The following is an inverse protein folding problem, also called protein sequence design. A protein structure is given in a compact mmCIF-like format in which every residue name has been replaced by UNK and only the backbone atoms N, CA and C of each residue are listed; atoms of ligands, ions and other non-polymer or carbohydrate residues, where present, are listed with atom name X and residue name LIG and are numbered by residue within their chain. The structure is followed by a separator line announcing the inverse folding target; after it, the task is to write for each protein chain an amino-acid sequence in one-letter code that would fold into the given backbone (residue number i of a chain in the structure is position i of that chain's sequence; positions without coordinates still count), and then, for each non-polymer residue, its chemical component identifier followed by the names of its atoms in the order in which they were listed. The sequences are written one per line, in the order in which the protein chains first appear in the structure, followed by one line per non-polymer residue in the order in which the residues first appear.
data_IF_496905380393
#
_entry.id   IF_496905380393
#
_cell.length_a   1.000
_cell.length_b   1.000
_cell.length_c   1.000
_cell.angle_alpha   90.00
_cell.angle_beta   90.00
_cell.angle_gamma   90.00
#
_symmetry.space_group_name_H-M   'P 1'
#
loop_
_entity.id
_entity.type
_entity.pdbx_description
1 polymer ?
#
# COMPACT_ATOMS: atom_id res chain seq x y z
N UNK A 1 29.22 11.28 -20.97
CA UNK A 1 28.47 10.96 -19.98
C UNK A 1 27.80 11.71 -19.48
N UNK A 2 28.22 13.32 -19.49
CA UNK A 2 26.89 14.32 -19.10
C UNK A 2 25.64 14.31 -19.65
N UNK A 3 25.53 13.94 -20.79
CA UNK A 3 24.15 13.76 -21.46
C UNK A 3 23.52 12.34 -21.38
N UNK A 4 23.83 11.26 -20.63
CA UNK A 4 23.17 10.15 -20.10
C UNK A 4 22.24 10.56 -18.55
N UNK A 5 23.18 11.52 -17.51
CA UNK A 5 22.90 11.35 -16.80
C UNK A 5 21.59 12.81 -16.89
N UNK A 6 21.23 13.71 -17.78
CA UNK A 6 20.21 14.49 -17.70
C UNK A 6 19.74 13.76 -18.67
N UNK A 7 19.22 12.40 -19.18
CA UNK A 7 18.55 11.93 -19.49
C UNK A 7 17.52 11.63 -18.10
N UNK A 8 18.34 10.82 -17.32
CA UNK A 8 17.89 10.01 -16.20
C UNK A 8 17.36 11.24 -15.42
N UNK A 9 17.70 12.85 -15.42
CA UNK A 9 17.27 13.79 -15.18
C UNK A 9 16.29 13.91 -15.54
N UNK A 10 15.69 14.40 -16.81
CA UNK A 10 14.37 14.45 -17.21
C UNK A 10 13.34 13.45 -16.88
N UNK A 11 14.00 12.03 -17.54
CA UNK A 11 12.48 11.14 -16.92
C UNK A 11 12.85 10.29 -16.34
N UNK A 12 13.61 10.25 -15.13
CA UNK A 12 14.01 9.41 -14.49
C UNK A 12 14.22 7.81 -14.86
N UNK A 13 14.64 7.45 -16.34
CA UNK A 13 15.29 6.39 -16.88
C UNK A 13 16.15 6.17 -17.00
N UNK A 14 16.81 5.19 -16.99
CA UNK A 14 18.55 4.76 -16.70
C UNK A 14 18.42 3.46 -17.82
N UNK A 15 18.99 3.52 -18.55
CA UNK A 15 19.04 2.27 -19.72
C UNK A 15 20.80 1.92 -19.70
N UNK A 16 21.40 0.14 -20.05
CA UNK A 16 22.57 -0.13 -20.29
C UNK A 16 22.75 0.42 -21.35
N UNK A 17 21.63 0.28 -22.56
CA UNK A 17 22.00 0.68 -23.80
C UNK A 17 21.20 1.93 -24.17
N UNK A 18 21.20 3.00 -24.76
CA UNK A 18 20.03 4.52 -25.24
C UNK A 18 20.10 3.84 -26.85
N UNK A 19 21.38 2.90 -27.48
CA UNK A 19 20.73 2.36 -28.93
C UNK A 19 20.49 1.40 -28.51
N UNK A 20 19.37 0.46 -29.05
CA UNK A 20 18.57 -0.67 -28.91
C UNK A 20 19.52 -1.50 -30.05
N UNK A 21 20.05 -2.79 -29.94
CA UNK A 21 20.35 -3.62 -31.11
C UNK A 21 19.29 -3.91 -31.85
N UNK A 22 19.59 -3.88 -33.37
CA UNK A 22 18.70 -3.68 -34.50
C UNK A 22 17.92 -5.38 -34.37
N UNK A 23 19.05 -6.17 -34.24
CA UNK A 23 18.02 -7.60 -34.38
C UNK A 23 18.00 -8.58 -33.18
N UNK A 24 17.14 -9.52 -33.04
CA UNK A 24 17.50 -10.71 -31.49
C UNK A 24 18.71 -11.65 -31.54
N UNK A 25 19.18 -11.36 -32.99
CA UNK A 25 20.76 -12.23 -33.16
C UNK A 25 21.70 -10.86 -32.00
N UNK A 26 22.00 -9.77 -32.59
CA UNK A 26 22.64 -9.11 -32.25
C UNK A 26 22.58 -8.52 -30.68
N UNK A 27 21.00 -8.85 -30.23
CA UNK A 27 20.40 -8.48 -28.86
C UNK A 27 21.08 -9.86 -27.70
N UNK A 28 21.26 -10.82 -28.61
CA UNK A 28 21.41 -12.25 -27.68
C UNK A 28 23.23 -12.11 -27.39
N UNK A 29 23.95 -11.34 -28.22
CA UNK A 29 25.44 -11.03 -28.13
C UNK A 29 25.99 -10.08 -27.73
N UNK A 30 24.93 -8.88 -27.02
CA UNK A 30 24.45 -8.50 -25.71
C UNK A 30 25.43 -8.83 -24.43
N UNK A 31 26.12 -9.10 -23.70
CA UNK A 31 26.14 -9.48 -22.80
C UNK A 31 25.40 -9.02 -21.32
N UNK A 32 25.12 -7.71 -21.40
CA UNK A 32 24.28 -7.16 -20.67
C UNK A 32 22.73 -6.82 -21.74
N UNK A 33 21.62 -7.31 -21.16
CA UNK A 33 20.25 -7.34 -21.77
C UNK A 33 20.23 -5.99 -21.79
N UNK A 34 19.42 -5.64 -23.00
CA UNK A 34 18.17 -4.57 -23.12
C UNK A 34 17.34 -4.39 -22.22
N UNK A 35 17.40 -3.50 -20.97
CA UNK A 35 16.66 -3.02 -19.55
C UNK A 35 16.69 -1.81 -19.47
N UNK A 36 15.86 -1.42 -19.00
CA UNK A 36 15.90 0.06 -17.70
C UNK A 36 15.56 -0.05 -16.51
N UNK A 37 16.04 1.05 -15.76
CA UNK A 37 15.70 1.25 -14.25
C UNK A 37 15.26 2.65 -14.29
N UNK A 38 13.50 2.36 -13.62
CA UNK A 38 12.84 3.75 -13.86
C UNK A 38 12.33 3.85 -12.50
N UNK A 39 12.11 4.91 -12.65
CA UNK A 39 11.55 5.46 -11.12
C UNK A 39 10.36 6.74 -11.12
N UNK A 40 9.41 5.81 -11.18
CA UNK A 40 8.20 6.02 -11.78
C UNK A 40 7.24 7.63 -10.66
N UNK A 41 7.93 7.54 -9.55
CA UNK A 41 7.40 8.27 -8.47
C UNK A 41 8.85 9.40 -8.20
N UNK A 42 9.35 9.82 -9.00
CA UNK A 42 10.35 10.93 -8.80
C UNK A 42 9.84 12.08 -8.97
N UNK A 43 10.22 12.95 -8.20
CA UNK A 43 9.60 14.43 -7.90
C UNK A 43 10.26 15.45 -8.95
N UNK A 44 9.81 15.98 -9.87
CA UNK A 44 10.46 17.01 -10.90
C UNK A 44 9.32 18.44 -10.28
N UNK A 45 9.40 18.76 -9.59
CA UNK A 45 9.10 20.32 -8.99
C UNK A 45 8.68 21.52 -10.21
N UNK A 46 9.43 21.13 -11.14
CA UNK A 46 9.12 22.13 -12.17
C UNK A 46 7.90 22.02 -13.64
N UNK A 47 7.72 20.40 -13.14
CA UNK A 47 6.55 19.82 -14.30
C UNK A 47 5.19 20.36 -13.83
N UNK A 48 4.13 20.59 -14.28
CA UNK A 48 2.86 21.15 -13.39
C UNK A 48 2.34 19.93 -13.91
N UNK A 49 1.55 19.43 -13.09
CA UNK A 49 0.20 17.85 -12.62
C UNK A 49 -0.79 18.84 -13.54
N UNK A 50 -1.41 17.83 -14.39
CA UNK A 50 -2.08 18.16 -15.67
C UNK A 50 -3.07 17.76 -15.07
N UNK A 51 -4.43 18.55 -14.66
CA UNK A 51 -5.73 18.94 -13.98
C UNK A 51 -6.61 18.14 -14.66
N UNK A 52 -6.47 17.25 -15.47
CA UNK A 52 -7.62 16.52 -16.78
C UNK A 52 -7.16 15.13 -16.76
N UNK A 53 -7.79 14.82 -17.39
CA UNK A 53 -7.78 13.12 -17.75
C UNK A 53 -7.25 12.66 -19.08
N UNK A 54 -5.87 12.02 -18.94
CA UNK A 54 -4.93 11.57 -20.15
C UNK A 54 -5.64 11.03 -21.39
N UNK A 55 -5.37 11.47 -22.05
CA UNK A 55 -6.02 11.07 -23.68
C UNK A 55 -6.03 9.77 -24.18
N UNK A 56 -6.40 8.91 -24.42
CA UNK A 56 -6.04 7.86 -24.79
C UNK A 56 -6.67 6.92 -26.06
N UNK A 57 -4.89 6.16 -26.53
CA UNK A 57 -5.66 5.41 -28.67
C UNK A 57 -6.77 4.89 -27.87
N UNK A 58 -7.71 4.92 -29.09
CA UNK A 58 -8.84 3.94 -28.92
C UNK A 58 -8.71 2.43 -29.53
N UNK A 59 -7.49 2.42 -29.81
CA UNK A 59 -6.90 0.78 -30.25
C UNK A 59 -6.00 0.36 -28.94
N UNK A 60 -4.69 0.99 -28.57
CA UNK A 60 -4.11 0.11 -27.80
C UNK A 60 -3.91 0.78 -26.20
N UNK A 61 -4.76 1.94 -26.07
CA UNK A 61 -5.12 2.36 -24.88
C UNK A 61 -3.65 3.30 -24.52
N UNK A 62 -2.75 3.30 -25.47
CA UNK A 62 -1.65 4.18 -25.11
C UNK A 62 -2.05 5.69 -24.62
N UNK A 63 -0.97 6.61 -23.99
CA UNK A 63 -1.67 7.98 -23.77
C UNK A 63 -0.89 9.03 -24.99
N UNK A 64 -1.28 10.06 -25.28
CA UNK A 64 -1.10 11.18 -25.92
C UNK A 64 0.47 11.66 -25.33
N UNK A 65 1.33 11.98 -26.28
CA UNK A 65 2.55 11.97 -26.02
C UNK A 65 3.43 12.93 -26.91
N UNK A 66 4.58 13.39 -26.20
CA UNK A 66 5.40 14.14 -27.84
C UNK A 66 5.55 13.27 -28.99
N UNK A 67 6.04 12.28 -28.87
CA UNK A 67 6.09 11.49 -30.50
C UNK A 67 5.02 11.10 -30.88
N UNK A 68 3.89 11.35 -30.55
CA UNK A 68 2.59 11.15 -31.52
C UNK A 68 2.79 12.38 -32.75
N UNK A 69 2.11 12.04 -34.12
CA UNK A 69 2.29 12.79 -35.30
C UNK A 69 0.43 13.48 -35.29
N UNK A 70 0.62 14.69 -35.48
CA UNK A 70 -0.46 15.76 -35.12
C UNK A 70 -0.86 16.30 -36.29
N UNK A 71 -2.25 15.79 -37.05
CA UNK A 71 -2.54 16.65 -37.91
C UNK A 71 -3.70 17.79 -37.10
N UNK A 72 -3.17 18.83 -37.51
CA UNK A 72 -4.49 20.06 -36.88
C UNK A 72 -5.27 20.52 -37.51
N UNK A 73 -4.85 20.03 -39.03
CA UNK A 73 -6.12 20.78 -40.32
C UNK A 73 -7.23 19.61 -39.64
N UNK A 74 -7.19 18.10 -39.88
CA UNK A 74 -7.96 16.77 -39.60
C UNK A 74 -8.42 17.21 -38.24
N UNK A 75 -7.71 17.51 -37.33
CA UNK A 75 -7.67 17.65 -35.70
C UNK A 75 -8.07 15.55 -35.53
N UNK A 76 -6.65 15.47 -36.05
CA UNK A 76 -6.28 13.98 -35.80
C UNK A 76 -4.94 14.02 -34.78
N UNK A 77 -4.19 12.59 -34.55
CA UNK A 77 -3.25 12.23 -34.15
C UNK A 77 -2.91 10.83 -34.21
N UNK A 78 -1.72 10.85 -34.72
CA UNK A 78 -1.77 9.00 -34.64
C UNK A 78 -0.57 8.50 -33.62
N UNK A 79 -1.12 7.69 -33.24
CA UNK A 79 -0.59 6.58 -31.64
C UNK A 79 0.89 6.08 -32.63
N UNK A 80 1.91 6.90 -31.54
CA UNK A 80 3.12 6.21 -32.47
C UNK A 80 3.71 4.83 -32.01
N UNK A 81 2.68 3.96 -30.89
CA UNK A 81 2.92 2.78 -30.97
C UNK A 81 2.38 1.44 -31.78
N UNK A 82 0.75 2.13 -32.32
CA UNK A 82 -0.24 1.11 -33.11
C UNK A 82 -0.61 1.72 -34.28
N UNK A 83 0.24 2.80 -34.15
CA UNK A 83 -0.27 3.84 -35.74
C UNK A 83 -1.71 4.06 -35.81
N UNK A 84 -2.45 3.91 -35.19
CA UNK A 84 -4.13 4.45 -35.30
C UNK A 84 -4.12 5.67 -35.12
N UNK A 85 -5.07 5.98 -36.05
CA UNK A 85 -5.55 7.65 -36.33
C UNK A 85 -7.05 7.71 -34.98
N UNK A 86 -6.61 8.53 -34.26
CA UNK A 86 -7.62 9.26 -33.12
C UNK A 86 -7.88 10.59 -33.70
N UNK A 87 -9.40 10.48 -32.94
CA UNK A 87 -10.06 12.04 -33.16
C UNK A 87 -9.32 12.99 -31.99
N UNK A 88 -9.58 14.00 -31.99
CA UNK A 88 -9.43 15.33 -30.22
C UNK A 88 -10.75 14.93 -29.74
N UNK A 89 -11.02 15.23 -28.70
CA UNK A 89 -12.29 15.22 -28.26
C UNK A 89 -12.36 16.53 -28.39
N UNK A 90 -13.75 17.37 -27.92
CA UNK A 90 -14.37 18.84 -28.26
C UNK A 90 -13.28 19.50 -27.36
N UNK A 91 -13.03 19.44 -26.40
CA UNK A 91 -12.14 20.03 -25.36
C UNK A 91 -10.88 20.70 -26.26
N UNK A 92 -10.15 20.06 -27.33
CA UNK A 92 -9.03 20.34 -28.04
C UNK A 92 -9.57 20.80 -29.31
N UNK A 93 -10.76 21.55 -29.53
CA UNK A 93 -10.87 22.04 -30.84
C UNK A 93 -9.89 22.95 -31.25
N UNK A 94 -9.68 23.80 -30.26
CA UNK A 94 -8.79 24.89 -30.31
C UNK A 94 -7.26 24.56 -30.86
N UNK A 95 -6.59 23.37 -30.97
CA UNK A 95 -5.51 23.09 -31.18
C UNK A 95 -4.81 23.03 -32.43
N UNK A 96 -3.26 23.67 -32.26
CA UNK A 96 -2.67 24.48 -33.47
C UNK A 96 -1.63 24.31 -32.64
N UNK A 97 -0.52 24.87 -34.01
CA UNK A 97 0.83 24.67 -33.86
C UNK A 97 1.46 25.77 -32.57
N UNK A 98 0.06 26.88 -32.68
CA UNK A 98 0.67 27.88 -31.43
C UNK A 98 -0.04 27.53 -29.99
N UNK A 99 -0.78 26.57 -30.08
CA UNK A 99 -1.53 26.54 -28.57
C UNK A 99 -1.87 24.61 -29.11
N UNK A 100 -0.73 24.43 -28.18
CA UNK A 100 -0.17 22.69 -27.93
C UNK A 100 -0.55 22.69 -25.95
N UNK A 101 -1.20 21.65 -26.19
CA UNK A 101 -1.39 21.09 -25.18
C UNK A 101 0.14 20.81 -24.44
N UNK A 102 -0.03 20.65 -22.89
CA UNK A 102 1.28 20.45 -22.58
C UNK A 102 1.38 19.11 -22.57
N UNK A 103 0.99 18.31 -22.79
CA UNK A 103 1.36 16.60 -23.22
C UNK A 103 1.95 16.72 -24.91
N UNK A 104 1.79 17.67 -25.47
CA UNK A 104 2.48 17.73 -26.81
C UNK A 104 4.38 18.16 -27.02
N UNK A 105 4.51 19.06 -25.56
CA UNK A 105 5.64 19.61 -25.56
C UNK A 105 6.61 19.03 -25.62
N UNK A 106 7.71 18.74 -25.99
CA UNK A 106 8.95 17.93 -26.42
C UNK A 106 9.55 17.93 -25.38
N UNK A 107 9.48 18.83 -24.05
CA UNK A 107 10.20 18.98 -23.28
C UNK A 107 9.25 17.98 -21.83
N UNK A 108 8.00 17.79 -22.00
CA UNK A 108 7.25 16.69 -21.12
C UNK A 108 6.89 15.39 -21.51
N UNK A 109 8.17 15.21 -21.95
CA UNK A 109 7.74 13.33 -21.63
C UNK A 109 8.13 12.85 -20.60
N UNK A 110 7.41 13.13 -19.59
CA UNK A 110 7.08 12.83 -18.25
C UNK A 110 6.64 13.61 -17.80
N UNK A 111 5.23 13.73 -17.49
CA UNK A 111 4.06 14.15 -16.60
C UNK A 111 3.19 13.02 -15.83
N UNK A 112 2.50 14.05 -14.88
CA UNK A 112 1.49 13.79 -14.24
C UNK A 112 0.24 14.27 -14.52
N UNK A 113 -0.89 13.35 -14.18
CA UNK A 113 -2.31 14.04 -14.83
C UNK A 113 -2.90 13.49 -13.08
N UNK A 114 -4.21 14.69 -12.81
CA UNK A 114 -4.58 14.39 -11.79
C UNK A 114 -5.91 14.40 -12.38
N UNK A 115 -6.65 13.75 -12.66
CA UNK A 115 -8.14 13.50 -13.07
C UNK A 115 -9.25 13.89 -11.96
N UNK A 116 -9.97 15.08 -12.72
CA UNK A 116 -11.20 15.35 -11.81
C UNK A 116 -11.98 14.08 -10.99
N UNK A 117 -12.06 13.43 -11.99
CA UNK A 117 -13.46 11.98 -11.46
C UNK A 117 -11.98 11.19 -10.18
N UNK A 118 -10.62 11.25 -10.68
CA UNK A 118 -9.69 10.84 -9.32
C UNK A 118 -10.20 11.42 -8.36
N UNK A 119 -9.90 12.76 -8.31
CA UNK A 119 -10.19 13.65 -7.38
C UNK A 119 -11.55 13.53 -6.65
N UNK A 120 -13.12 13.38 -7.41
CA UNK A 120 -13.90 13.61 -7.09
C UNK A 120 -14.45 11.33 -6.24
N UNK A 121 -13.65 10.69 -6.65
CA UNK A 121 -14.17 9.39 -5.65
C UNK A 121 -13.41 9.80 -4.25
N UNK A 122 -14.51 9.07 -3.31
CA UNK A 122 -13.99 9.71 -1.77
C UNK A 122 -12.79 8.47 -2.01
N UNK A 123 -11.26 10.01 -1.46
CA UNK A 123 -9.93 8.89 -0.98
C UNK A 123 -10.13 8.13 0.09
N UNK A 124 -10.08 6.41 0.21
CA UNK A 124 -9.99 5.51 1.10
C UNK A 124 -8.67 6.39 2.02
N UNK A 125 -9.19 6.71 3.11
CA UNK A 125 -7.94 6.89 4.41
C UNK A 125 -6.94 6.08 4.37
N UNK A 126 -5.77 6.43 4.60
CA UNK A 126 -5.01 5.59 4.46
C UNK A 126 -4.83 5.01 6.06
N UNK A 127 -4.57 3.40 6.03
CA UNK A 127 -4.81 2.68 6.82
C UNK A 127 -3.55 1.88 7.26
N UNK A 128 -3.11 1.66 8.37
CA UNK A 128 -1.53 1.75 9.72
C UNK A 128 -2.16 0.71 9.99
N UNK A 129 -1.71 -0.48 10.53
CA UNK A 129 -1.90 -1.68 11.39
C UNK A 129 -0.68 -1.99 11.93
N UNK A 130 -0.40 -1.42 13.54
CA UNK A 130 0.60 -2.07 14.18
C UNK A 130 0.35 -2.98 14.56
N UNK A 131 1.76 -4.15 14.63
CA UNK A 131 1.67 -4.93 14.84
C UNK A 131 3.15 -5.37 16.18
N UNK A 132 2.76 -5.47 17.24
CA UNK A 132 4.04 -5.30 18.21
C UNK A 132 4.31 -6.81 18.94
N UNK A 133 5.62 -6.41 18.74
CA UNK A 133 6.28 -7.83 19.51
C UNK A 133 6.63 -7.40 20.94
N UNK A 134 5.64 -8.01 21.42
CA UNK A 134 6.23 -8.22 23.54
C UNK A 134 7.35 -9.23 23.94
N UNK A 135 7.59 -9.78 22.86
CA UNK A 135 9.04 -10.90 23.41
C UNK A 135 9.73 -10.28 23.37
N UNK A 136 10.46 -9.10 24.16
CA UNK A 136 11.09 -8.34 24.15
C UNK A 136 11.74 -7.90 25.50
N UNK A 137 13.12 -7.07 25.58
CA UNK A 137 13.47 -6.55 26.78
C UNK A 137 12.35 -5.22 27.17
N UNK A 138 12.36 -5.17 28.32
CA UNK A 138 11.72 -4.10 29.04
C UNK A 138 12.04 -2.47 28.67
N UNK A 139 13.31 -2.69 28.34
CA UNK A 139 13.69 -0.94 27.99
C UNK A 139 13.63 -0.98 26.49
N UNK A 140 13.73 -1.72 25.75
CA UNK A 140 13.28 -2.02 24.16
C UNK A 140 12.18 -1.31 23.49
N UNK A 141 11.32 -2.35 24.82
CA UNK A 141 9.31 -2.16 24.88
C UNK A 141 8.91 -0.40 25.22
N UNK A 142 9.74 -0.34 25.97
CA UNK A 142 9.56 1.22 26.18
C UNK A 142 10.16 2.18 25.25
N UNK A 143 11.16 1.94 24.58
CA UNK A 143 11.75 3.14 23.03
C UNK A 143 10.64 2.57 22.46
N UNK A 144 10.02 1.34 22.11
CA UNK A 144 9.14 0.85 21.03
C UNK A 144 7.77 2.19 20.84
N UNK A 145 7.37 2.11 22.66
CA UNK A 145 5.86 2.77 22.92
C UNK A 145 6.04 4.47 22.50
N UNK A 146 7.24 4.69 23.18
CA UNK A 146 7.91 6.20 22.62
C UNK A 146 7.50 6.54 21.18
N UNK A 147 8.32 5.24 20.67
CA UNK A 147 8.30 5.78 18.92
C UNK A 147 7.32 5.51 18.18
N UNK A 148 6.20 4.87 18.79
CA UNK A 148 4.87 4.62 18.21
C UNK A 148 4.14 5.83 18.59
N UNK A 149 4.06 6.72 19.87
CA UNK A 149 3.29 7.15 19.42
C UNK A 149 3.44 8.62 18.70
N UNK A 150 5.10 8.64 18.82
CA UNK A 150 5.63 10.02 18.03
C UNK A 150 5.07 9.68 16.20
N UNK A 151 5.28 8.02 16.25
CA UNK A 151 4.29 7.43 14.33
C UNK A 151 3.15 7.94 14.44
N UNK A 152 2.50 7.71 15.29
CA UNK A 152 1.01 8.07 15.23
C UNK A 152 0.74 9.88 15.13
N UNK A 153 1.22 10.16 15.96
CA UNK A 153 1.20 11.73 16.13
C UNK A 153 1.80 12.50 14.72
N UNK A 154 2.43 11.93 13.67
CA UNK A 154 3.12 12.30 12.23
C UNK A 154 1.74 11.43 11.41
N UNK A 155 0.58 11.12 11.54
CA UNK A 155 -0.60 10.21 10.79
C UNK A 155 -1.38 11.67 10.74
N UNK A 156 -1.80 11.68 9.36
CA UNK A 156 -3.15 12.42 8.87
C UNK A 156 -4.37 12.00 10.02
N UNK A 157 -4.75 12.66 10.49
CA UNK A 157 -5.89 12.66 11.39
C UNK A 157 -7.03 11.48 11.09
N UNK A 158 -7.23 11.34 9.80
CA UNK A 158 -8.29 10.77 9.13
C UNK A 158 -7.56 9.39 8.64
N UNK A 159 -6.36 9.35 8.91
CA UNK A 159 -5.53 7.73 8.81
C UNK A 159 -6.67 7.00 9.38
N UNK A 160 -6.47 5.83 9.21
CA UNK A 160 -7.54 4.37 9.97
C UNK A 160 -6.03 3.76 10.84
N UNK A 161 -6.17 3.78 12.04
CA UNK A 161 -5.12 3.20 13.12
C UNK A 161 -5.58 1.48 13.74
N UNK A 162 -5.24 0.26 13.88
CA UNK A 162 -5.38 -0.51 13.61
C UNK A 162 -3.83 -0.94 14.52
N UNK A 163 -4.39 -1.85 15.98
CA UNK A 163 -3.23 -2.37 17.32
C UNK A 163 -3.46 -4.08 17.12
N UNK A 164 -2.25 -4.70 17.20
CA UNK A 164 -2.40 -5.97 16.96
C UNK A 164 -0.58 -5.89 18.19
N UNK A 165 -0.87 -7.02 19.22
CA UNK A 165 0.37 -7.13 20.45
C UNK A 165 0.82 -8.36 20.33
N UNK A 166 1.63 -9.26 20.31
CA UNK A 166 1.98 -10.65 19.96
C UNK A 166 3.08 -11.05 21.00
N UNK A 167 3.13 -12.20 21.38
CA UNK A 167 4.23 -12.79 21.82
C UNK A 167 3.68 -14.48 21.42
N UNK A 168 3.66 -15.51 22.78
CA UNK A 168 2.98 -16.53 22.99
C UNK A 168 1.48 -16.83 22.21
N UNK A 169 0.75 -15.66 22.03
CA UNK A 169 -0.35 -14.96 21.76
C UNK A 169 -0.34 -14.13 20.61
N UNK A 170 -1.36 -14.16 19.51
CA UNK A 170 -1.73 -12.71 19.07
C UNK A 170 -3.34 -11.93 19.71
N UNK A 171 -2.86 -10.98 20.16
CA UNK A 171 -3.85 -10.21 20.53
C UNK A 171 -4.22 -9.18 19.47
N UNK A 172 -5.31 -9.14 19.27
CA UNK A 172 -6.28 -8.21 18.40
C UNK A 172 -7.14 -6.96 19.04
N UNK A 173 -6.57 -6.08 19.34
CA UNK A 173 -7.25 -4.56 20.58
C UNK A 173 -8.01 -4.00 19.37
N UNK A 174 -9.40 -3.93 20.46
CA UNK A 174 -10.67 -3.06 19.89
C UNK A 174 -10.08 -1.89 20.34
N UNK A 175 -10.34 -0.60 19.42
CA UNK A 175 -9.23 0.85 19.93
C UNK A 175 -10.95 1.26 19.48
N UNK A 176 -12.27 1.37 19.32
CA UNK A 176 -13.05 1.79 19.27
C UNK A 176 -13.82 2.24 20.55
N UNK A 177 -13.54 1.31 21.73
CA UNK A 177 -14.56 1.37 23.03
C UNK A 177 -13.32 2.10 24.11
N UNK A 178 -13.43 3.49 23.72
CA UNK A 178 -12.79 4.22 25.08
C UNK A 178 -12.87 4.11 26.02
N UNK A 179 -14.18 3.28 26.90
CA UNK A 179 -14.38 3.04 28.26
C UNK A 179 -13.90 1.89 28.95
N UNK A 180 -13.15 0.78 28.11
CA UNK A 180 -12.11 -0.27 28.46
C UNK A 180 -11.77 -0.92 27.36
N UNK A 181 -10.23 -0.85 27.45
CA UNK A 181 -9.06 -1.92 26.32
C UNK A 181 -10.12 -3.40 26.39
N UNK A 182 -10.19 -3.81 24.86
CA UNK A 182 -10.88 -4.60 24.25
C UNK A 182 -9.90 -5.84 24.12
N UNK A 183 -9.38 -7.01 24.30
CA UNK A 183 -8.86 -7.19 22.92
C UNK A 183 -9.40 -8.75 22.57
N UNK A 184 -9.23 -9.23 21.51
CA UNK A 184 -9.81 -10.81 20.83
C UNK A 184 -8.47 -11.70 20.59
N UNK A 185 -8.20 -12.70 21.53
CA UNK A 185 -6.45 -13.61 21.41
C UNK A 185 -7.33 -14.71 20.65
N UNK A 186 -5.82 -15.03 20.29
CA UNK A 186 -6.04 -16.16 18.90
C UNK A 186 -4.43 -16.62 19.90
N UNK A 187 -4.37 -18.17 19.60
CA UNK A 187 -3.53 -19.06 19.80
C UNK A 187 -2.66 -18.74 18.57
N UNK A 188 -1.04 -18.45 18.67
CA UNK A 188 -0.21 -18.59 17.94
C UNK A 188 0.23 -19.92 17.21
N UNK A 189 0.33 -20.89 17.70
CA UNK A 189 0.03 -22.04 17.44
C UNK A 189 -0.83 -22.84 15.95
N UNK A 190 -1.58 -21.87 16.39
CA UNK A 190 -2.96 -22.72 15.40
C UNK A 190 -2.76 -21.51 14.30
N UNK A 191 -2.92 -21.91 13.13
CA UNK A 191 -3.68 -21.17 11.41
C UNK A 191 -4.58 -20.21 12.11
N UNK A 192 -5.17 -19.47 12.05
CA UNK A 192 -6.10 -18.34 11.99
C UNK A 192 -6.51 -18.33 10.52
N UNK A 193 -7.79 -18.55 9.99
CA UNK A 193 -8.60 -18.34 8.69
C UNK A 193 -9.26 -17.16 9.09
N UNK A 194 -9.34 -16.66 7.31
CA UNK A 194 -10.09 -15.12 7.62
C UNK A 194 -11.43 -15.59 7.77
N UNK A 195 -12.33 -16.91 7.99
CA UNK A 195 -13.33 -16.49 8.24
C UNK A 195 -13.59 -17.10 9.81
N UNK A 196 -12.45 -17.67 10.12
CA UNK A 196 -12.62 -17.91 11.64
C UNK A 196 -12.46 -16.47 12.58
N UNK A 197 -11.68 -15.65 12.39
CA UNK A 197 -11.40 -14.50 12.88
C UNK A 197 -12.61 -13.60 12.92
N UNK A 198 -13.48 -13.62 11.54
CA UNK A 198 -14.63 -12.79 11.43
C UNK A 198 -15.46 -13.12 12.26
N UNK A 199 -15.39 -14.43 12.18
CA UNK A 199 -16.52 -15.24 13.54
C UNK A 199 -16.24 -14.85 14.80
N UNK A 200 -14.79 -14.47 15.41
CA UNK A 200 -14.21 -14.61 16.64
C UNK A 200 -14.69 -13.63 16.69
N UNK A 201 -14.05 -12.35 16.19
CA UNK A 201 -14.12 -11.27 16.46
C UNK A 201 -15.97 -10.58 16.13
N UNK A 202 -16.89 -11.07 16.08
CA UNK A 202 -17.83 -10.94 15.87
C UNK A 202 -18.38 -10.22 14.86
N UNK A 203 -18.03 -10.22 13.72
CA UNK A 203 -18.39 -9.10 12.76
C UNK A 203 -19.54 -9.16 12.04
N UNK A 204 -20.33 -10.67 12.35
CA UNK A 204 -21.61 -10.65 11.73
C UNK A 204 -22.67 -11.17 12.93
N UNK A 205 -22.36 -10.19 14.16
CA UNK A 205 -23.39 -10.38 15.21
C UNK A 205 -24.59 -9.62 14.68
N UNK A 206 -24.84 -8.89 13.93
CA UNK A 206 -25.79 -7.89 13.90
C UNK A 206 -26.40 -8.02 12.34
N UNK A 207 -25.41 -8.84 11.31
CA UNK A 207 -25.59 -9.15 9.80
C UNK A 207 -25.36 -10.68 9.74
N UNK A 208 -26.50 -11.44 9.04
CA UNK A 208 -26.09 -12.73 8.87
C UNK A 208 -24.99 -12.81 7.86
N UNK A 209 -23.85 -13.82 8.18
CA UNK A 209 -23.28 -14.17 6.75
C UNK A 209 -23.31 -14.26 5.67
N UNK A 210 -23.15 -13.52 4.40
CA UNK A 210 -23.63 -14.13 3.23
C UNK A 210 -23.64 -15.63 2.63
N UNK A 211 -24.14 -15.79 2.57
CA UNK A 211 -24.24 -17.50 2.11
C UNK A 211 -23.32 -17.86 0.90
N UNK A 212 -23.21 -16.61 -0.41
CA UNK A 212 -22.28 -17.06 -1.52
C UNK A 212 -21.41 -16.06 -1.46
N UNK A 213 -20.23 -15.84 -2.04
CA UNK A 213 -18.89 -14.76 -2.57
C UNK A 213 -17.63 -14.45 -1.45
N UNK A 214 -16.89 -13.92 -1.87
CA UNK A 214 -16.04 -13.30 -1.55
C UNK A 214 -16.40 -11.78 -0.20
N UNK A 215 -16.29 -12.54 1.50
CA UNK A 215 -16.42 -10.96 2.53
C UNK A 215 -15.03 -10.42 2.44
N UNK A 216 -15.46 -9.32 1.67
CA UNK A 216 -14.69 -8.18 1.76
C UNK A 216 -15.21 -7.14 1.64
N UNK A 217 -15.10 -5.89 2.70
CA UNK A 217 -15.61 -4.90 3.02
C UNK A 217 -17.43 -4.58 3.38
N UNK A 218 -17.68 -3.15 3.72
CA UNK A 218 -19.26 -2.77 3.46
C UNK A 218 -19.75 -3.59 2.64
N UNK A 219 -19.70 -3.58 1.47
CA UNK A 219 -20.08 -4.11 -0.23
C UNK A 219 -20.60 -5.40 0.04
N UNK A 220 -19.88 -6.56 0.59
CA UNK A 220 -20.25 -7.66 0.89
C UNK A 220 -20.71 -8.04 2.48
N UNK A 221 -21.32 -7.56 2.88
CA UNK A 221 -22.02 -8.00 3.93
C UNK A 221 -21.19 -7.63 4.98
N UNK A 222 -20.12 -6.45 5.25
CA UNK A 222 -19.80 -6.28 6.85
C UNK A 222 -20.46 -5.31 7.34
N UNK A 223 -20.41 -5.04 8.34
CA UNK A 223 -20.84 -3.76 8.96
C UNK A 223 -19.74 -3.03 9.06
N UNK A 224 -20.17 -1.92 9.11
CA UNK A 224 -19.44 -0.71 9.27
C UNK A 224 -18.74 -0.08 10.07
N UNK A 225 -19.58 -0.24 11.33
CA UNK A 225 -19.56 -0.36 12.51
C UNK A 225 -18.38 -1.53 13.40
N UNK A 226 -18.83 -2.89 12.35
CA UNK A 226 -17.70 -3.63 12.81
C UNK A 226 -15.97 -3.20 12.80
N UNK A 227 -16.14 -2.49 11.49
CA UNK A 227 -14.62 -2.26 10.85
C UNK A 227 -14.27 -1.02 11.90
N UNK A 228 -15.00 -0.09 12.42
CA UNK A 228 -14.57 0.89 12.82
C UNK A 228 -14.29 0.96 14.38
N UNK A 229 -14.45 -0.49 14.97
CA UNK A 229 -14.28 -1.25 15.98
C UNK A 229 -12.98 -1.63 16.27
N UNK A 230 -12.27 -1.82 15.39
CA UNK A 230 -10.60 -1.88 14.90
C UNK A 230 -9.47 -1.10 14.30
N UNK A 231 -10.35 -0.25 13.19
CA UNK A 231 -9.65 0.55 12.73
C UNK A 231 -10.51 2.13 12.83
N UNK A 232 -9.84 2.37 13.48
CA UNK A 232 -9.86 4.24 14.30
C UNK A 232 -9.21 4.98 13.46
N UNK A 233 -9.76 6.37 13.29
CA UNK A 233 -9.31 7.45 12.88
C UNK A 233 -8.16 7.89 13.98
N UNK A 234 -7.04 8.03 13.33
CA UNK A 234 -5.54 8.84 14.11
C UNK A 234 -6.18 9.73 15.27
N UNK A 235 -7.07 10.85 14.94
CA UNK A 235 -7.90 12.15 15.56
C UNK A 235 -8.14 11.20 16.74
N UNK A 236 -9.00 10.09 16.42
CA UNK A 236 -10.17 9.45 17.87
C UNK A 236 -9.46 8.50 18.63
N UNK A 237 -7.99 8.00 17.97
CA UNK A 237 -7.53 6.74 18.87
C UNK A 237 -6.14 6.99 19.89
N UNK A 238 -5.79 8.11 19.62
CA UNK A 238 -5.06 8.71 20.71
C UNK A 238 -5.20 8.11 22.02
N UNK A 239 -6.23 8.44 22.66
CA UNK A 239 -6.50 8.08 24.70
C UNK A 239 -6.67 6.37 24.44
N UNK A 240 -6.88 5.57 23.74
CA UNK A 240 -7.37 4.15 23.53
C UNK A 240 -5.66 3.56 23.30
N UNK A 241 -4.93 4.10 21.83
CA UNK A 241 -3.75 3.61 22.13
C UNK A 241 -2.88 3.81 23.21
N UNK A 242 -2.76 4.99 23.89
CA UNK A 242 -1.95 5.56 24.65
C UNK A 242 -2.85 4.44 26.36
N UNK A 243 -4.06 4.30 26.39
CA UNK A 243 -3.79 3.27 27.51
C UNK A 243 -3.37 1.69 27.37
N UNK A 244 -3.52 1.48 26.07
CA UNK A 244 -3.42 -0.30 25.98
C UNK A 244 -1.76 0.22 25.76
N UNK A 245 -0.89 1.10 25.59
CA UNK A 245 0.38 1.19 25.74
C UNK A 245 1.46 1.63 26.79
N UNK A 246 0.40 2.20 27.47
CA UNK A 246 0.97 2.34 29.18
C UNK A 246 0.75 1.19 30.07
N UNK A 247 -0.66 0.41 29.54
CA UNK A 247 -0.68 -1.09 30.47
C UNK A 247 -0.07 -2.11 29.59
N UNK A 248 0.56 -1.50 28.93
CA UNK A 248 1.32 -3.23 27.61
C UNK A 248 2.65 -3.67 28.55
N UNK A 249 3.04 -4.79 28.18
CA UNK A 249 3.96 -5.72 29.49
C UNK A 249 4.67 -6.68 28.32
N UNK A 250 5.94 -7.02 28.85
CA UNK A 250 6.50 -7.87 28.49
C UNK A 250 5.65 -9.31 28.23
N UNK A 251 5.64 -10.51 27.12
CA UNK A 251 5.27 -11.67 27.19
C UNK A 251 4.69 -12.37 28.75
N UNK A 252 3.96 -12.78 28.82
CA UNK A 252 4.16 -13.32 30.46
C UNK A 252 4.62 -14.55 30.51
N UNK A 253 4.71 -15.34 29.39
CA UNK A 253 4.88 -16.53 29.48
C UNK A 253 6.31 -17.01 30.15
N UNK A 254 6.42 -17.71 31.10
CA UNK A 254 8.32 -18.07 31.52
C UNK A 254 8.51 -18.63 30.00
N UNK A 255 10.10 -17.76 30.04
CA UNK A 255 11.26 -18.69 29.13
C UNK A 255 12.28 -19.27 29.59
N UNK A 256 12.15 -20.13 29.79
CA UNK A 256 13.66 -21.25 30.26
C UNK A 256 15.00 -20.34 29.94
N UNK A 257 15.65 -21.10 30.56
CA UNK A 257 17.05 -19.68 30.14
C UNK A 257 18.09 -20.89 29.13
N UNK A 258 17.74 -21.67 28.66
CA UNK A 258 18.18 -22.80 27.90
C UNK A 258 17.50 -22.27 26.36
N UNK A 259 16.12 -21.88 26.61
CA UNK A 259 15.54 -21.42 25.13
C UNK A 259 14.55 -20.37 25.02
N UNK A 260 14.49 -20.04 23.50
CA UNK A 260 13.73 -18.53 23.33
C UNK A 260 12.24 -18.46 23.20
N UNK A 261 12.02 -17.45 23.68
CA UNK A 261 10.43 -16.75 24.04
C UNK A 261 9.87 -17.12 22.66
N UNK A 262 8.56 -17.87 23.61
CA UNK A 262 7.92 -18.49 21.81
C UNK A 262 7.12 -17.25 21.17
N UNK A 263 7.64 -17.34 20.29
CA UNK A 263 7.04 -16.04 19.31
C UNK A 263 6.50 -16.41 18.17
N UNK A 264 4.91 -16.11 18.10
CA UNK A 264 4.31 -16.75 16.91
C UNK A 264 3.93 -15.21 15.59
N UNK A 265 5.05 -14.67 15.26
CA UNK A 265 4.96 -13.82 14.30
C UNK A 265 4.37 -13.82 13.08
N UNK A 266 4.35 -14.88 12.56
CA UNK A 266 3.80 -15.53 11.30
C UNK A 266 2.08 -15.78 11.59
N UNK A 267 1.80 -15.80 12.73
CA UNK A 267 0.48 -15.84 13.01
C UNK A 267 -0.43 -14.34 12.97
N UNK A 268 0.12 -13.79 13.82
CA UNK A 268 0.13 -12.08 13.95
C UNK A 268 0.41 -11.26 12.74
N UNK A 269 1.01 -11.67 11.55
CA UNK A 269 0.92 -10.77 10.30
C UNK A 269 -0.10 -11.55 9.51
N UNK A 270 -0.30 -13.08 9.91
CA UNK A 270 -1.91 -13.57 9.20
C UNK A 270 -2.61 -13.05 9.56
N UNK A 271 -3.02 -12.94 10.84
CA UNK A 271 -4.12 -11.89 10.95
C UNK A 271 -4.22 -10.65 10.92
N UNK A 272 -3.40 -9.82 10.76
CA UNK A 272 -3.38 -8.59 10.81
C UNK A 272 -3.72 -8.16 8.71
N UNK A 273 -3.21 -9.18 8.37
CA UNK A 273 -3.69 -9.00 6.47
C UNK A 273 -5.45 -9.84 6.79
N UNK A 274 -5.53 -10.71 7.15
CA UNK A 274 -6.85 -11.00 7.11
C UNK A 274 -7.56 -10.07 7.46
N UNK A 275 -7.46 -9.34 8.52
CA UNK A 275 -8.41 -8.05 8.90
C UNK A 275 -8.26 -6.91 8.09
N UNK A 276 -7.34 -6.62 7.14
CA UNK A 276 -6.94 -5.32 6.33
C UNK A 276 -7.75 -6.06 5.04
N UNK A 277 -7.49 -7.17 4.67
CA UNK A 277 -8.50 -8.16 3.38
C UNK A 277 -9.41 -8.04 3.86
N UNK A 278 -10.68 -8.31 5.15
CA UNK A 278 -11.48 -8.18 5.48
C UNK A 278 -12.22 -7.16 5.33
N UNK A 279 -11.34 -5.77 5.89
CA UNK A 279 -11.84 -4.55 6.39
C UNK A 279 -12.27 -3.63 5.24
N UNK A 280 -10.90 -3.64 4.40
CA UNK A 280 -10.15 -2.24 3.60
C UNK A 280 -10.09 -3.23 2.05
N UNK A 281 -10.42 -4.13 1.84
CA UNK A 281 -10.31 -4.23 0.32
C UNK A 281 -10.15 -3.10 -0.88
N UNK A 282 -8.99 -3.76 -1.63
CA UNK A 282 -8.66 -2.91 -2.72
C UNK A 282 -7.97 -1.33 -2.35
N UNK A 283 -7.86 -1.46 -1.12
CA UNK A 283 -6.96 -0.07 -0.65
C UNK A 283 -6.12 -0.64 -0.43
N UNK A 284 -5.16 1.11 -0.37
CA UNK A 284 -3.53 0.64 0.70
C UNK A 284 -4.06 0.85 2.03
N UNK A 285 -3.01 0.31 2.61
CA UNK A 285 -2.84 -0.43 3.82
C UNK A 285 -1.17 -0.96 3.91
N UNK A 286 -0.92 -0.10 5.42
CA UNK A 286 0.54 -1.05 5.73
C UNK A 286 -0.03 -1.21 7.30
N UNK A 287 1.04 -2.67 6.90
CA UNK A 287 1.20 -3.50 8.38
C UNK A 287 2.98 -3.07 8.49
N UNK A 288 2.92 -2.57 9.89
CA UNK A 288 4.14 -2.05 10.42
C UNK A 288 4.51 -3.25 11.43
N UNK A 289 4.87 -4.14 11.23
CA UNK A 289 5.61 -5.42 12.15
C UNK A 289 6.92 -4.67 13.17
N UNK A 290 7.06 -4.81 13.99
CA UNK A 290 7.87 -4.54 15.34
C UNK A 290 8.45 -5.69 15.45
N UNK A 291 9.51 -6.11 15.54
CA UNK A 291 9.84 -7.79 15.95
C UNK A 291 11.34 -7.74 16.37
N UNK A 292 11.75 -8.44 17.60
CA UNK A 292 12.56 -7.85 18.33
C UNK A 292 13.52 -9.73 18.11
N UNK A 293 13.46 -10.07 16.97
CA UNK A 293 13.96 -11.64 16.92
C UNK A 293 13.03 -12.66 15.89
N UNK A 294 13.49 -13.97 16.13
CA UNK A 294 13.12 -14.81 14.86
C UNK A 294 11.53 -15.44 15.21
N UNK A 295 10.44 -15.81 14.52
CA UNK A 295 9.17 -16.50 14.60
C UNK A 295 9.74 -18.11 15.19
N UNK A 296 9.47 -18.46 16.56
CA UNK A 296 9.46 -19.76 16.87
C UNK A 296 8.48 -20.57 17.76
N UNK A 297 7.08 -20.07 17.31
CA UNK A 297 5.77 -20.93 16.65
C UNK A 297 4.85 -20.46 15.50
N UNK A 298 4.14 -21.30 15.20
CA UNK A 298 3.51 -21.16 14.24
C UNK A 298 3.82 -21.96 12.74
N UNK A 299 3.37 -21.53 11.63
CA UNK A 299 3.26 -22.11 10.24
C UNK A 299 4.70 -22.03 9.65
N UNK A 300 5.74 -20.90 10.11
CA UNK A 300 6.68 -20.26 9.40
C UNK A 300 7.75 -20.19 10.47
N UNK A 301 7.65 -20.98 11.88
CA UNK A 301 8.25 -20.73 12.27
C UNK A 301 9.85 -21.52 11.96
N UNK A 302 10.70 -20.36 11.98
CA UNK A 302 12.04 -20.31 11.18
C UNK A 302 13.19 -20.92 12.31
N UNK A 303 13.22 -20.86 13.19
CA UNK A 303 13.83 -21.25 14.55
C UNK A 303 13.39 -22.34 15.53
N UNK A 304 13.64 -23.39 15.41
CA UNK A 304 13.13 -24.80 16.59
C UNK A 304 13.37 -24.49 17.86
N UNK A 305 13.20 -24.59 19.08
CA UNK A 305 13.59 -24.38 20.40
C UNK A 305 14.40 -25.56 20.18
N UNK A 306 15.66 -24.90 20.47
CA UNK A 306 17.09 -26.27 20.72
C UNK A 306 16.10 -26.91 22.02
N UNK A 307 15.96 -28.36 22.16
CA UNK A 307 15.80 -28.99 23.33
C UNK A 307 16.71 -29.75 23.71
#
# INVERSE_FOLDING_TARGET
MTEFLDLEAQDGVRMPWNVIPGTKQESTNCVVPVSAIYTPIKAFPELPVLPYSPLRCRTCRSVLNPFSIVDFAAKLWICPFCFQRNHFPPHYASISDDNLPAELFPQYTTIEYASPEEAQRPSMPPVFVFVLDTCIIEEELGFLKSALLQAIGLLPGHALVGLITFGTLVQVHELGFGAMPKAYVFRGSKEVTKELLLEQMSFFAKKPKPATGVIAGVRDGLDAESIARFLVPASECEFAINAVLDELQRDPWPVPSDQRATRCTSTALSVAASLLGACVPGSGARIMAFIGGPSTEGQAAYLIRVN
#
